data_IF_370539860421
#
_entry.id   IF_370539860421
#
_cell.length_a   1.000
_cell.length_b   1.000
_cell.length_c   1.000
_cell.angle_alpha   90.00
_cell.angle_beta   90.00
_cell.angle_gamma   90.00
#
_symmetry.space_group_name_H-M   'P 1'
#
loop_
_entity.id
_entity.type
_entity.pdbx_description
1 polymer ?
#
# COMPACT_ATOMS: atom_id res chain seq x y z
N UNK A 1 -6.92 23.53 7.92
CA UNK A 1 -7.53 22.37 6.95
C UNK A 1 -6.03 21.02 6.37
N UNK A 2 -6.76 20.25 5.94
CA UNK A 2 -5.79 18.77 5.97
C UNK A 2 -5.90 18.79 4.05
N UNK A 3 -4.50 18.48 3.71
CA UNK A 3 -4.27 18.23 2.63
C UNK A 3 -4.52 16.86 2.00
N UNK A 4 -4.98 16.36 0.83
CA UNK A 4 -5.81 14.93 0.58
C UNK A 4 -4.52 14.28 0.85
N UNK A 5 -5.30 12.75 1.27
CA UNK A 5 -4.43 11.75 1.70
C UNK A 5 -4.38 10.57 0.41
N UNK A 6 -3.28 10.01 0.62
CA UNK A 6 -3.27 8.50 -0.11
C UNK A 6 -2.71 7.28 0.40
N UNK A 7 -2.99 6.38 0.81
CA UNK A 7 -3.30 5.08 1.15
C UNK A 7 -2.98 4.26 -0.31
N UNK A 8 -1.81 3.81 0.06
CA UNK A 8 -1.46 2.54 -0.70
C UNK A 8 -1.06 1.36 -0.10
N UNK A 9 -1.63 0.08 -0.61
CA UNK A 9 -0.73 -1.12 0.05
C UNK A 9 -0.93 -2.16 -1.15
N UNK A 10 -0.32 -3.44 -0.81
CA UNK A 10 0.26 -4.94 -1.40
C UNK A 10 -0.22 -5.43 -1.05
N UNK A 11 -0.28 -6.58 -1.34
CA UNK A 11 -0.23 -8.68 -0.90
C UNK A 11 0.45 -8.56 -1.75
N UNK A 12 0.95 -9.95 -1.00
CA UNK A 12 1.99 -10.97 -1.71
C UNK A 12 1.16 -12.55 -0.98
N UNK A 13 1.47 -13.43 -1.91
CA UNK A 13 1.77 -14.60 -1.28
C UNK A 13 3.08 -15.53 -0.81
N UNK A 14 3.19 -16.25 -0.26
CA UNK A 14 4.49 -16.63 0.03
C UNK A 14 4.47 -17.89 0.41
N UNK A 15 5.28 -19.27 -0.11
CA UNK A 15 5.17 -20.58 0.40
C UNK A 15 5.64 -20.58 1.80
N UNK A 16 6.43 -19.50 2.11
CA UNK A 16 6.91 -19.71 3.72
C UNK A 16 6.21 -18.34 4.49
N UNK A 17 6.51 -18.95 5.93
CA UNK A 17 6.14 -17.68 6.84
C UNK A 17 6.48 -16.00 6.50
N UNK A 18 5.02 -15.23 6.56
CA UNK A 18 5.70 -14.05 5.93
C UNK A 18 6.22 -13.24 6.84
N UNK A 19 6.60 -13.68 8.00
CA UNK A 19 7.12 -12.84 8.71
C UNK A 19 8.90 -13.17 8.95
N UNK A 20 9.38 -13.69 7.97
CA UNK A 20 10.50 -14.12 7.71
C UNK A 20 11.16 -13.58 5.91
N UNK A 21 9.83 -12.85 5.46
CA UNK A 21 10.12 -12.95 3.93
C UNK A 21 11.13 -11.30 3.56
N UNK A 22 12.43 -11.72 3.11
CA UNK A 22 12.85 -10.59 2.85
C UNK A 22 12.53 -10.41 1.05
N UNK A 23 11.42 -9.81 0.30
CA UNK A 23 11.28 -9.66 -0.79
C UNK A 23 12.02 -8.81 -1.83
N UNK A 24 12.83 -7.90 -0.96
CA UNK A 24 13.88 -7.59 -2.06
C UNK A 24 14.86 -8.96 -2.55
N UNK A 25 15.50 -9.66 -1.73
CA UNK A 25 16.08 -10.52 -2.01
C UNK A 25 15.68 -12.26 -2.88
N UNK A 26 14.14 -12.10 -2.37
CA UNK A 26 13.68 -12.93 -3.53
C UNK A 26 13.21 -12.49 -4.63
N UNK A 27 13.14 -11.24 -4.98
CA UNK A 27 12.89 -10.72 -6.35
C UNK A 27 14.31 -9.99 -7.14
N UNK A 28 15.22 -9.93 -6.17
CA UNK A 28 16.72 -9.13 -6.33
C UNK A 28 17.10 -8.89 -7.97
N UNK A 29 16.85 -9.49 -8.81
CA UNK A 29 17.01 -9.38 -10.02
C UNK A 29 16.02 -8.42 -10.61
N UNK A 30 14.43 -8.21 -10.46
CA UNK A 30 13.71 -7.19 -11.19
C UNK A 30 13.70 -6.11 -9.73
N UNK A 31 14.04 -5.80 -8.50
CA UNK A 31 13.92 -5.34 -7.29
C UNK A 31 14.92 -4.53 -6.97
N UNK A 32 15.25 -3.39 -6.77
CA UNK A 32 16.21 -3.12 -5.96
C UNK A 32 15.86 -1.84 -4.39
N UNK A 33 16.52 -2.46 -3.72
CA UNK A 33 16.14 -1.40 -2.21
C UNK A 33 17.20 -0.27 -2.49
N UNK A 34 18.45 -0.41 -3.18
CA UNK A 34 18.60 0.82 -3.56
C UNK A 34 18.88 1.39 -4.81
N UNK A 35 19.19 2.70 -4.59
CA UNK A 35 18.60 3.64 -6.52
C UNK A 35 19.75 2.46 -7.74
N UNK A 36 19.27 1.88 -8.77
CA UNK A 36 19.65 1.33 -9.81
C UNK A 36 20.43 2.15 -10.48
N UNK A 37 21.84 1.96 -10.58
CA UNK A 37 22.84 2.69 -11.90
C UNK A 37 22.10 2.96 -12.87
N UNK A 38 21.89 1.51 -13.47
CA UNK A 38 21.02 1.47 -15.15
C UNK A 38 19.64 1.61 -14.91
N UNK A 39 18.58 1.78 -14.15
CA UNK A 39 17.56 1.70 -14.63
C UNK A 39 16.72 0.26 -15.07
N UNK A 40 17.56 -1.05 -14.75
CA UNK A 40 16.71 -2.13 -15.13
C UNK A 40 15.76 -2.93 -14.31
N UNK A 41 16.19 -2.36 -12.93
CA UNK A 41 15.51 -2.84 -11.72
C UNK A 41 15.00 -1.80 -11.31
N UNK A 42 13.50 -2.51 -10.84
CA UNK A 42 12.32 -1.63 -10.04
C UNK A 42 13.07 -1.18 -8.53
N UNK A 43 12.95 0.24 -8.41
CA UNK A 43 13.56 0.96 -7.23
C UNK A 43 12.22 1.23 -6.30
N UNK A 44 12.31 -0.02 -4.89
CA UNK A 44 11.21 0.21 -4.25
C UNK A 44 12.26 0.34 -3.29
N UNK A 45 11.73 1.52 -2.18
CA UNK A 45 12.07 1.98 -0.86
C UNK A 45 10.96 3.16 -0.65
N UNK A 46 11.32 3.71 0.61
CA UNK A 46 10.75 4.72 1.51
C UNK A 46 9.99 5.63 -0.56
N UNK A 47 9.37 6.09 -0.09
CA UNK A 47 8.94 7.01 -1.75
C UNK A 47 9.61 8.06 -1.96
N UNK A 48 9.92 9.23 -0.80
CA UNK A 48 11.12 9.96 -0.40
C UNK A 48 12.34 9.63 -1.59
N UNK A 49 12.81 8.84 -1.00
CA UNK A 49 13.93 8.07 -2.00
C UNK A 49 14.00 7.71 -3.12
N UNK A 50 12.90 7.08 -3.23
CA UNK A 50 12.56 6.92 -5.19
C UNK A 50 12.14 8.04 -5.77
N UNK A 51 11.70 9.13 -5.31
CA UNK A 51 10.88 10.39 -5.38
C UNK A 51 11.76 11.51 -5.02
N UNK A 52 13.35 11.85 -5.54
CA UNK A 52 14.12 12.97 -5.28
C UNK A 52 13.89 14.56 -5.26
N UNK A 53 12.84 14.75 -6.31
CA UNK A 53 11.70 15.94 -6.43
C UNK A 53 12.09 15.94 -8.29
N UNK A 54 13.34 15.35 -8.38
CA UNK A 54 13.90 15.62 -9.79
C UNK A 54 12.75 14.52 -10.84
N UNK A 55 13.00 15.10 -12.59
CA UNK A 55 11.93 13.92 -13.08
C UNK A 55 12.55 12.68 -13.50
N UNK A 56 13.45 12.67 -13.33
CA UNK A 56 14.34 11.20 -13.50
C UNK A 56 13.44 10.22 -11.52
N UNK A 57 13.53 10.92 -10.77
CA UNK A 57 12.68 10.66 -9.24
C UNK A 57 10.99 10.20 -9.76
N UNK A 58 10.43 11.26 -10.48
CA UNK A 58 9.26 10.86 -11.14
C UNK A 58 9.19 9.50 -12.07
N UNK A 59 9.97 9.30 -13.03
CA UNK A 59 9.80 8.12 -13.73
C UNK A 59 10.18 6.93 -12.95
N UNK A 60 11.19 7.15 -12.21
CA UNK A 60 11.86 5.73 -11.25
C UNK A 60 9.90 5.90 -10.33
N UNK A 61 9.42 6.45 -9.43
CA UNK A 61 8.24 6.16 -8.85
C UNK A 61 7.20 5.72 -9.91
N UNK A 62 6.95 6.17 -11.20
CA UNK A 62 5.99 5.42 -12.01
C UNK A 62 6.01 4.35 -12.33
N UNK A 63 7.39 4.30 -12.78
CA UNK A 63 7.87 2.74 -13.46
C UNK A 63 7.27 1.79 -12.26
N UNK A 64 8.21 2.10 -10.87
CA UNK A 64 7.58 1.12 -9.77
C UNK A 64 6.14 0.86 -9.66
N UNK A 65 5.19 2.13 -9.84
CA UNK A 65 3.49 1.96 -9.36
C UNK A 65 3.28 1.28 -10.79
N UNK A 66 3.19 1.40 -11.71
CA UNK A 66 3.05 1.27 -13.02
C UNK A 66 3.13 -0.26 -13.11
N UNK A 67 4.61 -1.06 -12.91
CA UNK A 67 4.66 -2.18 -12.80
C UNK A 67 4.36 -3.09 -12.07
N UNK A 68 3.48 -2.95 -10.64
CA UNK A 68 3.95 -3.56 -9.96
C UNK A 68 2.20 -3.78 -9.74
N UNK A 69 1.31 -2.42 -9.97
CA UNK A 69 -0.42 -2.41 -10.21
C UNK A 69 -0.71 -3.53 -11.35
N UNK A 70 0.17 -3.75 -12.51
CA UNK A 70 0.03 -4.33 -13.94
C UNK A 70 0.33 -6.21 -13.19
N UNK A 71 1.18 -6.29 -12.26
CA UNK A 71 1.80 -7.49 -12.18
C UNK A 71 0.35 -7.83 -11.04
N UNK A 72 -0.36 -7.02 -10.76
CA UNK A 72 -1.25 -7.26 -9.45
C UNK A 72 -2.45 -7.80 -10.21
N UNK A 73 -2.62 -7.72 -11.67
CA UNK A 73 -3.57 -8.01 -12.64
C UNK A 73 -4.37 -6.44 -12.65
N UNK A 74 -4.05 -5.66 -12.20
CA UNK A 74 -4.69 -4.31 -12.48
C UNK A 74 -4.05 -3.01 -13.65
N UNK A 75 -3.94 -3.30 -14.72
CA UNK A 75 -3.53 -2.40 -15.66
C UNK A 75 -4.03 -0.83 -15.44
N UNK A 76 -3.22 0.01 -15.54
CA UNK A 76 -3.14 1.17 -15.03
C UNK A 76 -3.50 2.26 -16.73
N UNK A 77 -4.20 2.42 -16.93
CA UNK A 77 -3.68 3.29 -18.63
C UNK A 77 -4.13 4.78 -18.25
N UNK A 78 -5.14 5.13 -17.48
CA UNK A 78 -5.09 6.41 -17.18
C UNK A 78 -5.78 6.81 -15.38
N UNK A 79 -5.77 8.16 -15.25
CA UNK A 79 -6.03 8.29 -13.47
C UNK A 79 -7.01 7.46 -13.10
N UNK A 80 -8.20 7.51 -14.02
CA UNK A 80 -9.13 6.71 -13.79
C UNK A 80 -9.03 5.61 -13.20
N UNK A 81 -8.40 4.47 -13.31
CA UNK A 81 -7.86 3.69 -13.24
C UNK A 81 -7.13 3.34 -11.99
N UNK A 82 -6.38 4.36 -11.45
CA UNK A 82 -5.93 4.22 -9.83
C UNK A 82 -7.08 4.78 -8.45
N UNK A 83 -8.32 5.47 -9.08
CA UNK A 83 -9.33 5.22 -8.23
C UNK A 83 -10.17 4.31 -8.05
N UNK A 84 -10.34 3.34 -9.44
CA UNK A 84 -11.02 2.34 -9.62
C UNK A 84 -10.46 0.82 -9.35
N UNK A 85 -9.31 1.02 -8.44
CA UNK A 85 -8.90 -0.13 -7.92
C UNK A 85 -9.40 -1.28 -6.65
N UNK A 86 -9.25 -2.03 -6.84
CA UNK A 86 -10.43 -3.07 -6.70
C UNK A 86 -9.91 -3.67 -4.78
N UNK A 87 -11.05 -2.91 -4.21
CA UNK A 87 -11.44 -2.91 -3.24
C UNK A 87 -12.83 -2.62 -2.85
N UNK A 88 -13.69 -3.75 -2.68
CA UNK A 88 -15.32 -3.92 -2.78
C UNK A 88 -16.19 -2.92 -1.94
N UNK A 89 -15.11 -2.09 -0.94
CA UNK A 89 -16.16 -0.58 -0.38
C UNK A 89 -15.35 0.63 -0.21
N UNK A 90 -14.38 0.83 -1.01
CA UNK A 90 -13.97 2.21 -1.29
C UNK A 90 -14.36 2.42 -2.66
N UNK A 91 -15.83 2.75 -2.83
CA UNK A 91 -16.25 3.16 -3.63
C UNK A 91 -15.39 4.87 -3.54
N UNK A 92 -15.15 5.28 -4.36
CA UNK A 92 -14.84 7.18 -4.00
C UNK A 92 -15.92 7.67 -3.77
N UNK A 93 -16.18 8.52 -2.18
CA UNK A 93 -17.17 9.44 -2.23
C UNK A 93 -16.93 10.00 -3.68
N UNK A 94 -18.16 10.48 -4.16
CA UNK A 94 -18.49 11.20 -5.19
C UNK A 94 -17.88 12.46 -5.38
N UNK A 95 -16.76 11.83 -5.61
CA UNK A 95 -15.68 13.34 -5.84
C UNK A 95 -16.35 14.59 -6.62
N UNK A 96 -16.50 15.38 -5.33
CA UNK A 96 -17.53 16.51 -5.75
C UNK A 96 -16.46 17.31 -7.11
N UNK A 97 -16.98 17.87 -7.81
CA UNK A 97 -16.53 17.89 -9.23
C UNK A 97 -15.51 19.11 -9.00
N UNK A 98 -14.21 18.81 -9.01
CA UNK A 98 -12.90 20.32 -8.91
C UNK A 98 -12.83 20.18 -10.35
N UNK A 99 -12.97 21.56 -10.74
CA UNK A 99 -12.84 21.48 -12.51
C UNK A 99 -11.28 21.54 -12.82
N UNK A 100 -10.46 21.85 -11.61
CA UNK A 100 -9.14 21.61 -11.95
C UNK A 100 -8.66 19.93 -11.80
N UNK A 101 -9.19 18.93 -11.68
CA UNK A 101 -9.20 17.55 -11.13
C UNK A 101 -10.01 17.00 -12.90
N UNK A 102 -9.55 16.99 -13.69
CA UNK A 102 -10.11 15.96 -14.91
C UNK A 102 -8.29 15.32 -15.10
N UNK A 103 -7.93 14.95 -13.83
CA UNK A 103 -6.89 13.66 -13.63
C UNK A 103 -7.64 12.19 -14.67
N UNK A 104 -8.57 12.46 -14.71
CA UNK A 104 -9.71 10.98 -15.38
C UNK A 104 -9.26 10.66 -17.10
N UNK A 105 -8.93 11.75 -17.80
CA UNK A 105 -8.51 11.87 -18.97
C UNK A 105 -6.56 11.87 -19.30
N UNK A 106 -6.15 11.63 -18.38
CA UNK A 106 -4.77 11.57 -18.16
C UNK A 106 -3.74 10.35 -18.54
N UNK A 107 -3.82 9.87 -19.84
CA UNK A 107 -3.19 8.89 -20.06
C UNK A 107 -1.54 8.77 -19.29
N UNK A 108 -1.87 6.84 -19.12
CA UNK A 108 -0.79 6.78 -18.66
C UNK A 108 -0.02 5.66 -19.44
N UNK A 109 1.55 5.89 -19.34
CA UNK A 109 2.52 6.28 -18.52
C UNK A 109 2.74 8.03 -19.49
N UNK A 110 2.99 9.10 -17.67
CA UNK A 110 3.69 9.83 -18.79
C UNK A 110 5.46 10.12 -18.69
N UNK A 111 5.79 9.85 -17.81
CA UNK A 111 7.17 9.93 -17.72
C UNK A 111 8.16 8.49 -18.32
N UNK A 112 7.27 7.34 -18.18
CA UNK A 112 8.35 6.41 -18.37
C UNK A 112 7.89 5.77 -19.90
N UNK A 113 9.21 5.09 -20.64
CA UNK A 113 9.04 4.56 -21.51
C UNK A 113 8.38 3.48 -21.38
N UNK A 114 7.20 3.06 -22.34
CA UNK A 114 6.32 1.24 -22.05
C UNK A 114 7.21 0.74 -22.41
N UNK A 115 8.55 0.91 -23.47
CA UNK A 115 9.35 -0.67 -23.82
C UNK A 115 10.06 -0.71 -22.42
N UNK A 116 10.59 -0.01 -21.02
CA UNK A 116 11.23 -0.02 -20.22
C UNK A 116 10.05 -0.55 -19.29
N UNK A 117 8.39 0.14 -19.00
CA UNK A 117 7.88 -0.98 -18.23
C UNK A 117 7.49 -2.27 -18.65
N UNK A 118 7.57 -2.25 -19.90
CA UNK A 118 6.94 -4.06 -20.26
C UNK A 118 8.61 -4.60 -19.63
N UNK A 119 9.35 -4.51 -20.08
CA UNK A 119 10.65 -5.30 -19.62
C UNK A 119 10.94 -5.71 -18.32
N UNK A 120 10.67 -4.40 -17.48
CA UNK A 120 10.28 -4.40 -15.97
C UNK A 120 9.58 -5.29 -15.99
N UNK A 121 8.37 -5.65 -16.16
CA UNK A 121 7.28 -6.65 -15.82
C UNK A 121 7.52 -7.88 -15.99
N UNK A 122 7.97 -7.80 -17.24
CA UNK A 122 8.58 -9.17 -17.86
C UNK A 122 9.56 -10.08 -16.67
N UNK A 123 10.46 -9.20 -16.23
CA UNK A 123 11.81 -9.30 -15.08
C UNK A 123 11.44 -9.58 -14.00
N UNK A 124 10.02 -9.03 -12.95
CA UNK A 124 9.35 -8.96 -12.23
C UNK A 124 8.25 -10.39 -11.90
N UNK A 125 7.96 -10.70 -12.99
CA UNK A 125 7.03 -12.01 -13.45
C UNK A 125 8.02 -13.06 -13.20
N UNK A 126 9.23 -12.97 -13.93
CA UNK A 126 9.98 -14.18 -13.93
C UNK A 126 10.86 -14.29 -12.46
N UNK A 127 10.92 -13.40 -11.95
CA UNK A 127 11.55 -12.94 -10.46
C UNK A 127 10.12 -13.71 -9.42
N UNK A 128 9.07 -13.70 -9.51
CA UNK A 128 7.82 -14.25 -9.02
C UNK A 128 7.63 -15.67 -8.93
N UNK A 129 7.98 -15.96 -10.17
CA UNK A 129 7.55 -17.38 -10.88
C UNK A 129 8.80 -18.31 -10.02
N UNK A 130 9.56 -18.07 -9.70
CA UNK A 130 11.22 -18.54 -9.13
C UNK A 130 10.85 -18.66 -7.88
N UNK A 131 10.81 -17.48 -7.10
CA UNK A 131 10.45 -17.50 -5.56
C UNK A 131 9.24 -18.16 -5.27
N UNK A 132 8.39 -18.32 -6.20
CA UNK A 132 6.62 -19.14 -5.53
C UNK A 132 6.37 -17.44 -4.73
N UNK A 133 6.78 -16.74 -4.83
CA UNK A 133 5.86 -15.26 -3.90
C UNK A 133 5.61 -14.35 -5.63
N UNK A 134 4.26 -14.31 -5.48
CA UNK A 134 3.96 -13.54 -6.21
C UNK A 134 3.30 -12.39 -5.35
N UNK A 135 2.54 -10.83 -6.24
CA UNK A 135 1.67 -10.28 -5.78
C UNK A 135 0.73 -10.48 -6.11
N UNK A 136 -0.25 -10.17 -4.87
CA UNK A 136 -2.09 -10.81 -5.29
C UNK A 136 -2.81 -9.68 -5.83
N UNK A 137 -2.39 -8.42 -4.60
CA UNK A 137 -3.29 -6.84 -4.65
C UNK A 137 -2.28 -6.01 -4.88
N UNK A 138 -2.29 -4.83 -5.35
CA UNK A 138 -1.83 -3.66 -5.41
C UNK A 138 -2.46 -2.36 -5.28
N UNK A 139 -2.93 -1.89 -4.49
CA UNK A 139 -4.04 -0.61 -4.76
C UNK A 139 -3.65 0.59 -4.12
N UNK A 140 -4.53 1.80 -4.22
CA UNK A 140 -4.65 3.19 -3.72
C UNK A 140 -5.75 3.40 -3.23
N UNK A 141 -6.09 4.04 -1.87
CA UNK A 141 -7.14 4.93 -1.67
C UNK A 141 -6.71 6.39 -1.62
N UNK A 142 -7.02 7.13 -2.13
CA UNK A 142 -7.42 8.43 -2.73
C UNK A 142 -8.65 9.15 -1.69
N UNK A 143 -8.33 9.41 -0.94
CA UNK A 143 -8.86 10.36 0.15
C UNK A 143 -8.93 12.66 -0.24
N UNK A 144 -9.92 12.94 -1.03
CA UNK A 144 -9.83 14.06 -1.67
C UNK A 144 -9.41 15.21 0.21
N UNK A 145 -9.29 16.40 -0.31
CA UNK A 145 -9.20 17.03 0.87
C UNK A 145 -10.70 17.57 1.71
N UNK A 146 -11.53 17.36 0.63
CA UNK A 146 -12.85 18.00 1.42
C UNK A 146 -13.77 16.79 1.97
N UNK A 147 -13.13 15.59 1.76
CA UNK A 147 -13.39 14.54 2.20
C UNK A 147 -12.78 14.16 4.09
N UNK A 148 -11.60 14.82 4.02
CA UNK A 148 -11.10 14.76 5.00
C UNK A 148 -10.91 15.55 6.14
N UNK A 149 -11.63 16.68 5.40
CA UNK A 149 -11.80 17.96 6.13
C UNK A 149 -12.88 17.89 6.67
N UNK A 150 -14.33 17.17 6.10
CA UNK A 150 -15.59 16.84 6.67
C UNK A 150 -15.41 15.93 7.77
N UNK A 151 -14.89 14.93 8.01
CA UNK A 151 -14.49 13.82 8.61
C UNK A 151 -13.50 14.30 9.91
N UNK A 152 -12.50 15.29 9.51
CA UNK A 152 -11.85 15.66 10.76
C UNK A 152 -13.10 16.96 11.29
N UNK A 153 -13.68 17.71 10.77
CA UNK A 153 -14.69 18.54 11.28
C UNK A 153 -15.66 17.86 12.23
N UNK A 154 -15.70 16.45 12.17
CA UNK A 154 -16.68 15.93 13.28
C UNK A 154 -15.62 15.16 14.38
N UNK A 155 -14.37 14.83 14.11
CA UNK A 155 -13.64 14.11 14.61
C UNK A 155 -12.65 14.87 15.87
N UNK A 156 -12.44 16.22 15.84
CA UNK A 156 -11.37 16.99 15.60
C UNK A 156 -10.11 16.69 16.02
N UNK A 157 -10.14 15.49 15.37
CA UNK A 157 -8.87 14.17 15.75
C UNK A 157 -8.30 13.72 14.36
N UNK A 158 -7.15 14.25 14.07
CA UNK A 158 -6.41 13.85 13.03
C UNK A 158 -5.84 12.18 13.26
N UNK A 159 -6.02 11.73 13.83
CA UNK A 159 -5.79 9.96 14.20
C UNK A 159 -6.96 9.33 13.92
N UNK A 160 -7.90 9.46 14.55
CA UNK A 160 -9.25 9.15 14.14
C UNK A 160 -9.31 8.88 12.75
N UNK A 161 -9.39 10.36 12.22
CA UNK A 161 -10.05 10.69 10.96
C UNK A 161 -9.20 9.61 9.83
N UNK A 162 -7.44 9.53 10.35
CA UNK A 162 -7.00 8.72 9.44
C UNK A 162 -7.07 7.32 9.69
N UNK A 163 -7.52 6.90 10.90
CA UNK A 163 -8.37 5.33 11.16
C UNK A 163 -9.06 5.14 10.27
N UNK A 164 -9.85 6.02 10.33
CA UNK A 164 -11.46 5.74 9.63
C UNK A 164 -10.93 5.05 7.93
N UNK A 165 -9.56 5.64 7.13
CA UNK A 165 -9.16 5.41 6.21
C UNK A 165 -8.67 3.61 6.30
N UNK A 166 -8.36 3.42 7.20
CA UNK A 166 -7.09 2.62 7.11
C UNK A 166 -8.33 1.30 7.83
N UNK A 167 -9.13 1.37 8.65
CA UNK A 167 -9.72 0.22 8.62
C UNK A 167 -10.57 -0.68 8.08
N UNK A 168 -11.58 -0.12 6.93
CA UNK A 168 -11.50 -0.21 5.83
C UNK A 168 -10.84 -1.41 4.93
N UNK A 169 -9.70 -1.33 5.13
CA UNK A 169 -8.42 -1.66 4.30
C UNK A 169 -8.20 -3.12 5.51
N UNK A 170 -8.13 -2.79 5.80
CA UNK A 170 -7.98 -3.97 7.02
C UNK A 170 -9.14 -4.98 6.81
N UNK A 171 -10.22 -4.56 6.83
CA UNK A 171 -11.37 -5.39 7.06
C UNK A 171 -11.30 -6.17 5.91
N UNK A 172 -11.01 -5.38 4.70
CA UNK A 172 -11.18 -5.79 3.43
C UNK A 172 -9.73 -7.12 3.53
N UNK A 173 -8.77 -7.40 3.86
CA UNK A 173 -7.30 -7.94 3.70
C UNK A 173 -7.80 -9.58 4.81
N UNK A 174 -8.55 -8.65 6.10
CA UNK A 174 -9.43 -9.94 7.05
C UNK A 174 -10.47 -10.46 6.10
N UNK A 175 -11.22 -10.15 5.26
CA UNK A 175 -12.26 -10.59 4.40
C UNK A 175 -11.90 -11.58 3.22
N UNK A 176 -10.95 -11.37 2.55
CA UNK A 176 -10.05 -11.71 1.20
C UNK A 176 -8.96 -12.85 2.02
N UNK A 177 -7.85 -12.58 2.83
CA UNK A 177 -7.40 -12.88 3.36
C UNK A 177 -6.99 -13.50 4.51
N UNK A 178 -7.90 -13.86 5.30
CA UNK A 178 -8.08 -13.64 6.61
C UNK A 178 -8.19 -15.75 7.25
N UNK A 179 -8.52 -16.33 6.05
CA UNK A 179 -8.33 -17.80 6.52
C UNK A 179 -7.58 -18.31 6.11
N UNK A 180 -6.38 -17.52 4.98
CA UNK A 180 -4.84 -18.05 4.56
C UNK A 180 -3.82 -17.45 6.07
N UNK A 181 -4.38 -17.15 6.85
CA UNK A 181 -3.54 -16.15 7.66
C UNK A 181 -2.75 -15.19 7.53
N UNK A 182 -3.11 -14.05 7.61
CA UNK A 182 -2.52 -12.98 6.58
C UNK A 182 -1.78 -12.40 7.66
N UNK A 183 -0.91 -11.92 7.16
CA UNK A 183 0.20 -11.19 8.43
C UNK A 183 0.15 -9.96 7.60
N UNK A 184 -0.50 -8.76 8.15
CA UNK A 184 -0.24 -7.30 8.00
C UNK A 184 0.79 -6.45 8.66
N UNK A 185 1.32 -5.45 7.88
CA UNK A 185 2.48 -4.63 8.46
C UNK A 185 2.28 -3.38 7.89
N UNK A 186 2.17 -2.60 9.14
CA UNK A 186 1.45 -0.99 8.97
C UNK A 186 2.62 -0.18 9.47
N UNK A 187 2.93 0.83 8.08
CA UNK A 187 3.12 2.16 9.19
C UNK A 187 2.83 2.55 10.53
N UNK A 188 3.38 3.41 11.48
CA UNK A 188 2.64 3.94 12.65
C UNK A 188 2.16 5.47 12.36
N UNK A 189 0.82 5.04 12.26
CA UNK A 189 0.50 6.85 12.56
C UNK A 189 0.29 7.93 13.55
N UNK A 190 1.54 8.48 12.91
CA UNK A 190 1.79 9.53 14.16
C UNK A 190 2.43 9.04 15.27
N UNK A 191 1.52 9.70 16.61
CA UNK A 191 2.43 8.61 17.95
C UNK A 191 1.50 7.56 18.46
N UNK A 192 0.84 7.07 17.81
CA UNK A 192 -0.13 6.35 18.43
C UNK A 192 0.83 4.67 18.54
N UNK A 193 0.49 4.54 19.56
CA UNK A 193 1.19 3.07 20.40
C UNK A 193 0.50 1.90 20.52
N UNK A 194 -1.23 2.60 20.65
CA UNK A 194 -2.04 1.65 20.97
C UNK A 194 -3.10 1.24 19.95
N UNK A 195 -3.55 0.22 19.57
CA UNK A 195 -4.69 -0.21 18.83
C UNK A 195 -5.46 -1.42 19.18
N UNK A 196 -5.21 -1.75 20.50
CA UNK A 196 -6.34 -2.78 20.77
C UNK A 196 -7.96 -2.22 20.64
N UNK A 197 -8.02 -1.29 21.41
CA UNK A 197 -9.31 -0.11 21.36
C UNK A 197 -10.21 0.08 19.81
N UNK A 198 -8.69 -0.04 19.03
CA UNK A 198 -9.60 0.78 17.69
C UNK A 198 -9.99 -0.91 16.63
N UNK A 199 -9.02 -1.70 17.25
CA UNK A 199 -9.11 -3.27 16.66
C UNK A 199 -10.36 -3.98 17.00
N UNK A 200 -10.46 -4.42 18.55
CA UNK A 200 -12.07 -4.58 19.13
C UNK A 200 -13.31 -3.87 18.43
N UNK A 201 -13.37 -2.26 17.97
CA UNK A 201 -14.09 -1.87 17.57
C UNK A 201 -14.92 -2.17 16.05
N UNK A 202 -13.59 -2.53 15.33
CA UNK A 202 -13.25 -3.13 14.10
C UNK A 202 -13.74 -4.62 13.75
N UNK A 203 -13.25 -5.57 14.72
CA UNK A 203 -13.69 -6.67 14.89
C UNK A 203 -14.23 -7.36 15.94
N UNK A 204 -15.31 -6.67 16.32
CA UNK A 204 -16.29 -7.21 17.23
C UNK A 204 -16.39 -8.67 17.45
N UNK A 205 -16.40 -9.51 17.04
CA UNK A 205 -16.50 -10.44 17.22
C UNK A 205 -15.32 -11.71 17.09
N UNK A 206 -14.59 -10.85 16.78
CA UNK A 206 -12.66 -11.60 17.19
C UNK A 206 -12.46 -11.55 18.63
N UNK A 207 -11.40 -12.30 18.76
CA UNK A 207 -10.30 -12.21 19.29
C UNK A 207 -9.44 -10.89 19.29
N UNK A 208 -8.62 -10.14 20.69
CA UNK A 208 -7.72 -9.60 20.33
C UNK A 208 -6.46 -9.57 20.90
N UNK A 209 -5.81 -10.64 20.79
CA UNK A 209 -4.70 -10.67 21.58
C UNK A 209 -3.59 -9.73 21.00
N UNK A 210 -3.17 -9.04 22.81
CA UNK A 210 -1.92 -8.03 22.43
C UNK A 210 -0.87 -8.59 22.55
N UNK A 211 0.03 -8.73 21.84
CA UNK A 211 1.61 -9.55 21.92
C UNK A 211 2.64 -8.59 22.09
N UNK A 212 2.51 -7.41 21.63
CA UNK A 212 3.49 -6.24 21.95
C UNK A 212 2.83 -4.77 21.66
N UNK A 213 2.76 -3.45 23.02
CA UNK A 213 2.90 -2.28 22.65
C UNK A 213 4.06 -1.77 23.46
N UNK A 214 5.07 -1.52 22.60
CA UNK A 214 6.10 -0.51 23.26
C UNK A 214 6.22 1.06 22.17
N UNK A 215 7.25 1.06 22.28
CA UNK A 215 7.68 2.61 21.53
C UNK A 215 8.01 1.67 20.21
N UNK A 216 9.04 0.63 19.65
CA UNK A 216 9.17 0.61 18.45
C UNK A 216 8.49 -0.24 17.56
N UNK A 217 7.16 -1.26 18.83
CA UNK A 217 6.97 -2.30 17.93
C UNK A 217 5.27 -2.27 18.83
N UNK A 218 4.07 -2.45 18.05
CA UNK A 218 2.76 -2.78 18.56
C UNK A 218 2.76 -3.58 17.78
N UNK A 219 2.27 -5.22 18.07
CA UNK A 219 1.95 -6.23 17.69
C UNK A 219 0.54 -6.55 18.06
N UNK A 220 -0.62 -7.33 17.32
CA UNK A 220 -1.91 -7.87 17.90
C UNK A 220 -1.99 -9.10 16.96
N UNK A 221 -2.53 -10.01 17.08
CA UNK A 221 -3.09 -11.14 16.64
C UNK A 221 -4.85 -11.31 17.26
N UNK A 222 -5.47 -11.07 15.40
CA UNK A 222 -7.18 -10.80 15.76
C UNK A 222 -6.94 -12.54 15.01
N UNK A 223 -8.29 -13.42 15.65
CA UNK A 223 -8.50 -14.44 16.26
C UNK A 223 -10.81 -14.06 16.20
N UNK A 224 -10.71 -14.92 14.45
CA UNK A 224 -12.19 -15.24 14.39
C UNK A 224 -12.35 -16.58 13.99
N UNK A 225 -13.69 -16.89 13.97
CA UNK A 225 -13.95 -18.49 13.45
C UNK A 225 -13.48 -18.55 12.06
N UNK A 226 -12.41 -19.57 11.59
CA UNK A 226 -11.83 -19.86 10.87
C UNK A 226 -10.45 -19.22 10.13
N UNK A 227 -10.50 -17.86 10.87
CA UNK A 227 -9.47 -16.88 10.27
C UNK A 227 -8.18 -16.23 11.01
N UNK A 228 -7.40 -15.76 11.03
CA UNK A 228 -6.42 -15.29 11.57
C UNK A 228 -5.76 -14.11 11.00
N UNK A 229 -5.27 -13.08 11.65
CA UNK A 229 -4.58 -11.82 11.05
C UNK A 229 -3.40 -11.44 12.40
N UNK A 230 -2.41 -11.30 11.88
CA UNK A 230 -1.53 -11.10 12.26
C UNK A 230 -0.85 -9.75 11.86
N UNK A 231 -1.40 -8.14 13.07
CA UNK A 231 -1.33 -7.24 12.43
C UNK A 231 0.05 -6.71 13.49
N UNK A 232 1.31 -6.09 12.57
CA UNK A 232 2.16 -5.67 12.73
C UNK A 232 2.33 -3.66 12.69
N UNK A 233 2.37 -2.91 13.43
CA UNK A 233 2.53 -1.92 13.74
C UNK A 233 3.96 -1.14 13.80
N UNK A 234 5.11 -0.42 13.36
CA UNK A 234 5.91 -0.19 13.21
C UNK A 234 6.72 1.05 12.67
N UNK A 235 7.36 2.10 13.40
CA UNK A 235 7.68 2.99 12.74
C UNK A 235 8.42 2.76 11.20
N UNK A 236 8.50 3.68 10.27
CA UNK A 236 9.64 3.00 9.38
C UNK A 236 9.42 1.71 9.03
N UNK A 237 7.80 0.85 8.90
CA UNK A 237 7.68 -0.05 8.43
C UNK A 237 8.17 -0.17 6.76
N UNK A 238 8.65 0.53 5.69
CA UNK A 238 9.10 0.72 4.68
C UNK A 238 9.99 0.12 4.69
N UNK A 239 11.07 0.81 5.99
CA UNK A 239 12.56 0.30 5.70
C UNK A 239 12.78 -1.49 5.69
N UNK A 240 11.46 -1.79 6.05
CA UNK A 240 12.06 -3.40 6.10
C UNK A 240 10.74 -4.20 6.03
N UNK A 241 10.14 -3.45 4.79
CA UNK A 241 8.63 -4.26 4.49
C UNK A 241 8.71 -3.95 3.11
N UNK A 242 9.04 -4.83 2.24
CA UNK A 242 9.22 -4.21 0.41
C UNK A 242 7.52 -3.67 0.71
N UNK A 243 6.34 -5.03 0.74
CA UNK A 243 4.91 -4.27 0.02
C UNK A 243 4.96 -3.17 1.08
N UNK A 244 4.89 -2.84 2.09
CA UNK A 244 4.85 -1.06 2.64
C UNK A 244 5.47 -0.22 1.97
N UNK A 245 6.50 -0.40 1.41
CA UNK A 245 7.35 0.67 0.48
C UNK A 245 6.84 0.71 -0.32
N UNK A 246 5.87 0.09 -1.02
CA UNK A 246 5.20 -0.36 -2.58
C UNK A 246 3.43 0.58 -2.16
N UNK A 247 3.49 0.41 -1.25
CA UNK A 247 2.42 1.00 -0.69
C UNK A 247 2.30 2.19 -0.26
N UNK A 248 3.84 2.91 -0.01
CA UNK A 248 4.29 3.93 0.17
C UNK A 248 4.56 4.77 -1.79
N UNK A 249 5.43 3.99 -2.04
CA UNK A 249 5.37 4.10 -3.58
C UNK A 249 3.95 4.94 -4.30
N UNK A 250 2.83 3.60 -4.42
CA UNK A 250 1.32 4.09 -4.77
C UNK A 250 1.13 5.14 -4.36
N UNK A 251 0.80 5.89 -2.81
CA UNK A 251 0.53 6.72 -2.21
C UNK A 251 1.11 7.93 -2.68
N UNK A 252 2.60 7.98 -3.05
CA UNK A 252 3.46 9.14 -3.59
C UNK A 252 2.37 9.17 -5.21
N UNK A 253 2.79 8.40 -5.52
CA UNK A 253 2.42 8.23 -7.04
C UNK A 253 0.95 8.91 -7.85
N UNK A 254 0.53 8.49 -6.89
CA UNK A 254 -1.59 8.94 -6.48
C UNK A 254 -1.54 10.29 -5.85
N UNK A 255 -0.53 10.75 -5.38
CA UNK A 255 -1.05 12.20 -4.90
C UNK A 255 -0.30 13.47 -5.93
#
# INVERSE_FOLDING_TARGET
>A
MLGPLCIGWSVTSSPSRAETLNHWELWSDAVSEENPRKGERLFVADSKRVHDGSARGRGRLEATALTFLRAAGNPVLCGKDLTESPGPSMRPLELTPAPWLDPWLLTLPIQSPEDLLMRQAAALETAMNRSKCRILEAAVRIAPAGELNASFARTQNKAVTTWALIAPILKHLWDVYGEQHVAVVLDRQGGRRRYAGLLAQEFPFCEILILSETSELAQYRIQGPGRNMLLTVRPRAEDTSLPVALGSCFAKYAR
#
